data_IF_688290210494
#
_entry.id   IF_688290210494
#
_cell.length_a   1.000
_cell.length_b   1.000
_cell.length_c   1.000
_cell.angle_alpha   90.00
_cell.angle_beta   90.00
_cell.angle_gamma   90.00
#
_symmetry.space_group_name_H-M   'P 1'
#
loop_
_entity.id
_entity.type
_entity.pdbx_description
1 polymer ?
#
# COMPACT_ATOMS: atom_id res chain seq x y z
N UNK A 1 13.70 14.78 4.10
CA UNK A 1 13.53 12.97 3.79
C UNK A 1 11.70 13.23 3.72
N UNK A 2 11.53 13.19 3.12
CA UNK A 2 9.95 12.60 3.46
C UNK A 2 9.88 11.42 4.28
N UNK A 3 9.02 10.67 5.66
CA UNK A 3 8.80 9.62 5.77
C UNK A 3 8.00 8.81 5.40
N UNK A 4 8.13 7.39 5.61
CA UNK A 4 7.38 6.05 4.58
C UNK A 4 5.88 6.93 4.71
N UNK A 5 5.16 6.83 5.89
CA UNK A 5 3.50 6.84 6.23
C UNK A 5 3.25 8.21 5.43
N UNK A 6 3.92 9.07 4.88
CA UNK A 6 3.56 10.59 3.85
C UNK A 6 4.07 9.94 2.47
N UNK A 7 4.83 9.12 2.15
CA UNK A 7 5.14 8.61 0.65
C UNK A 7 3.78 7.59 0.36
N UNK A 8 3.64 7.15 1.35
CA UNK A 8 2.05 6.27 1.06
C UNK A 8 0.86 6.91 1.16
N UNK A 9 0.74 8.35 1.95
CA UNK A 9 -0.30 8.88 1.22
C UNK A 9 -0.52 9.75 0.42
N UNK A 10 0.57 10.33 -0.22
CA UNK A 10 1.45 10.87 -1.33
C UNK A 10 0.41 10.01 -2.61
N UNK A 11 0.69 8.56 -2.80
CA UNK A 11 0.79 7.87 -3.09
C UNK A 11 -1.02 6.66 -3.20
N UNK A 12 -1.63 7.64 -1.98
CA UNK A 12 -3.43 8.15 -1.52
C UNK A 12 -3.10 6.20 -0.98
N UNK A 13 -2.11 6.07 0.25
CA UNK A 13 -2.98 5.42 1.24
C UNK A 13 -4.46 5.32 1.30
N UNK A 14 -5.28 4.36 2.00
CA UNK A 14 -6.82 4.78 2.23
C UNK A 14 -6.82 5.04 3.90
N UNK A 15 -6.22 5.68 4.28
CA UNK A 15 -5.94 6.33 5.55
C UNK A 15 -6.54 7.72 5.94
N UNK A 16 -6.54 8.82 4.99
CA UNK A 16 -6.76 10.41 4.90
C UNK A 16 -7.46 10.51 3.56
N UNK A 17 -8.38 11.58 3.87
CA UNK A 17 -9.95 11.92 2.94
C UNK A 17 -9.01 12.60 1.86
N UNK A 18 -7.38 13.33 1.91
CA UNK A 18 -6.96 13.65 0.80
C UNK A 18 -5.89 13.35 0.14
N UNK A 19 -5.67 13.25 -0.99
CA UNK A 19 -4.20 12.97 -1.98
C UNK A 19 -3.52 14.52 -2.21
N UNK A 20 -2.23 13.93 -1.50
CA UNK A 20 -1.16 14.89 -2.28
C UNK A 20 -1.54 14.65 -3.73
N UNK A 21 -0.33 16.12 -4.15
CA UNK A 21 -0.79 16.85 -5.64
C UNK A 21 0.86 15.95 -5.97
N UNK A 22 1.68 15.22 -5.12
CA UNK A 22 3.29 14.92 -4.90
C UNK A 22 2.89 13.88 -5.92
N UNK A 23 4.13 14.07 -7.25
CA UNK A 23 4.39 12.88 -7.72
C UNK A 23 5.25 11.55 -7.03
N UNK A 24 4.98 10.43 -7.06
CA UNK A 24 5.67 9.26 -6.34
C UNK A 24 6.00 8.01 -7.35
N UNK A 25 7.63 8.30 -6.80
CA UNK A 25 7.93 7.06 -7.80
C UNK A 25 7.90 5.36 -7.27
N UNK A 26 7.72 4.60 -8.09
CA UNK A 26 7.35 3.47 -8.15
C UNK A 26 8.84 2.53 -7.06
N UNK A 27 9.69 3.10 -6.73
CA UNK A 27 11.01 2.43 -6.13
C UNK A 27 10.76 2.94 -4.50
N UNK A 28 10.51 4.50 -4.79
CA UNK A 28 10.26 5.17 -3.55
C UNK A 28 9.27 5.01 -2.61
N UNK A 29 7.93 4.41 -3.65
CA UNK A 29 6.92 3.35 -2.72
C UNK A 29 7.52 2.38 -2.44
N UNK A 30 8.01 1.26 -3.30
CA UNK A 30 8.37 0.01 -2.87
C UNK A 30 8.88 0.33 -1.65
N UNK A 31 9.63 1.01 -1.48
CA UNK A 31 10.74 1.29 0.19
C UNK A 31 9.59 1.68 1.56
N UNK A 32 9.44 2.60 0.73
CA UNK A 32 7.91 2.93 1.79
C UNK A 32 7.47 2.76 2.51
N UNK A 33 6.66 1.76 1.49
CA UNK A 33 5.79 0.23 1.63
C UNK A 33 6.49 -0.97 2.82
N UNK A 34 7.84 -1.06 2.54
CA UNK A 34 8.77 -2.19 3.65
C UNK A 34 8.96 -1.25 4.78
N UNK A 35 9.43 -0.01 4.75
CA UNK A 35 9.58 0.45 6.20
C UNK A 35 8.21 0.85 6.88
N UNK A 36 7.19 0.85 6.34
CA UNK A 36 5.95 1.14 7.19
C UNK A 36 5.03 -0.65 7.41
N UNK A 37 5.63 -1.65 6.83
CA UNK A 37 5.53 -2.23 7.37
C UNK A 37 6.39 -3.26 8.76
N UNK A 38 7.82 -2.67 8.74
CA UNK A 38 8.73 -2.74 9.64
C UNK A 38 8.64 -1.59 10.90
N UNK A 39 7.40 -1.00 11.07
CA UNK A 39 7.01 -0.59 11.79
C UNK A 39 5.88 -1.13 12.54
N UNK A 40 6.14 -1.84 12.07
CA UNK A 40 4.46 -2.95 12.91
C UNK A 40 3.48 -1.86 13.11
N UNK A 41 2.65 -1.45 11.84
CA UNK A 41 1.51 -0.71 12.44
C UNK A 41 0.03 -1.90 12.90
N UNK A 42 -0.74 -1.20 13.72
CA UNK A 42 -1.59 -1.76 14.31
C UNK A 42 -2.58 -0.87 14.13
N UNK A 43 -3.63 -1.82 13.70
CA UNK A 43 -5.35 -1.38 13.90
C UNK A 43 -5.65 -0.82 12.05
N UNK A 44 -6.27 0.27 11.94
CA UNK A 44 -6.67 1.20 11.31
C UNK A 44 -5.68 1.54 9.61
N UNK A 45 -4.06 1.52 10.17
CA UNK A 45 -3.55 1.72 9.44
C UNK A 45 -2.52 0.61 9.13
N UNK A 46 -2.62 -0.91 9.61
CA UNK A 46 -2.35 -1.72 9.58
C UNK A 46 -3.37 -2.31 8.24
N UNK A 47 -4.82 -2.25 8.38
CA UNK A 47 -5.57 -2.35 7.26
C UNK A 47 -5.32 -1.60 6.39
N UNK A 48 -5.30 -0.52 6.25
CA UNK A 48 -4.68 0.60 5.08
C UNK A 48 -4.14 -0.05 4.54
N UNK A 49 -2.51 -0.63 4.79
CA UNK A 49 -1.62 -0.64 4.38
C UNK A 49 -1.93 -2.41 3.42
N UNK A 50 -2.07 -3.01 4.37
CA UNK A 50 -2.47 -4.53 3.79
C UNK A 50 -3.38 -4.43 2.73
N UNK A 51 -4.81 -4.05 2.51
CA UNK A 51 -5.88 -3.32 1.45
C UNK A 51 -5.13 -2.53 0.17
N UNK A 52 -4.00 -2.08 0.41
CA UNK A 52 -2.89 -1.30 -0.74
C UNK A 52 -2.10 -2.57 -1.00
N UNK A 53 -1.58 -3.11 -0.38
CA UNK A 53 -0.49 -4.01 -0.75
C UNK A 53 -1.38 -5.03 -1.58
N UNK A 54 -2.41 -5.28 -1.54
CA UNK A 54 -3.22 -6.83 -2.51
C UNK A 54 -3.49 -5.81 -3.63
N UNK A 55 -4.24 -4.51 -3.26
CA UNK A 55 -4.88 -3.67 -4.39
C UNK A 55 -3.54 -3.23 -5.77
N UNK A 56 -2.25 -3.37 -4.95
CA UNK A 56 -1.17 -2.96 -5.77
C UNK A 56 -0.84 -4.44 -6.80
N UNK A 57 -0.90 -5.61 -6.24
CA UNK A 57 -1.01 -6.84 -6.39
C UNK A 57 -1.69 -7.24 -7.56
N UNK A 58 -2.48 -6.96 -7.30
CA UNK A 58 -3.51 -7.61 -8.28
C UNK A 58 -3.92 -6.44 -9.75
N UNK A 59 -3.95 -5.85 -9.32
CA UNK A 59 -3.85 -4.87 -10.42
C UNK A 59 -2.77 -4.29 -11.65
N UNK A 60 -1.81 -4.05 -10.44
CA UNK A 60 -0.17 -4.13 -11.32
C UNK A 60 0.36 -5.22 -11.08
N UNK A 61 0.76 -6.29 -11.54
CA UNK A 61 0.99 -7.82 -11.19
C UNK A 61 2.45 -7.59 -11.54
N UNK A 62 2.91 -6.61 -12.58
CA UNK A 62 4.16 -7.04 -12.94
C UNK A 62 5.24 -5.94 -12.55
N UNK A 63 4.36 -4.67 -11.94
CA UNK A 63 5.12 -3.20 -11.31
C UNK A 63 5.51 -3.91 -10.14
N UNK A 64 4.55 -4.85 -9.28
CA UNK A 64 4.57 -5.00 -8.24
C UNK A 64 5.84 -6.47 -8.05
N UNK A 65 5.75 -7.02 -8.77
CA UNK A 65 7.18 -7.72 -8.83
C UNK A 65 8.23 -7.45 -9.37
N UNK A 66 8.24 -6.68 -10.12
CA UNK A 66 9.20 -5.63 -10.59
C UNK A 66 9.84 -4.76 -9.28
N UNK A 67 8.54 -4.37 -8.29
CA UNK A 67 9.36 -3.50 -7.35
C UNK A 67 9.96 -4.25 -5.96
N UNK A 68 9.40 -5.45 -5.87
CA UNK A 68 9.61 -6.21 -4.42
C UNK A 68 10.65 -7.53 -4.83
N UNK A 69 10.47 -7.95 -6.36
CA UNK A 69 11.47 -8.42 -6.14
C UNK A 69 12.09 -9.90 -5.63
N UNK A 70 11.32 -10.87 -5.19
CA UNK A 70 11.41 -11.92 -4.06
C UNK A 70 11.06 -11.82 -3.04
N UNK A 71 10.55 -10.60 -2.54
CA UNK A 71 9.95 -10.18 -1.50
C UNK A 71 8.52 -10.33 -1.10
N UNK A 72 7.79 -10.66 -2.32
CA UNK A 72 5.87 -10.60 -2.67
C UNK A 72 5.13 -11.35 -1.00
N UNK A 73 5.94 -12.72 -1.32
CA UNK A 73 5.44 -13.78 -0.72
C UNK A 73 5.22 -13.61 0.95
N UNK A 74 6.06 -12.72 1.20
CA UNK A 74 6.47 -12.28 2.96
C UNK A 74 5.37 -10.84 3.04
N UNK A 75 5.42 -10.32 1.94
CA UNK A 75 4.70 -8.93 1.68
C UNK A 75 3.37 -8.96 1.61
N UNK A 76 2.74 -10.49 1.04
CA UNK A 76 1.47 -10.83 0.48
C UNK A 76 1.14 -11.50 2.24
N UNK A 77 2.14 -12.31 3.04
CA UNK A 77 1.47 -12.76 3.93
C UNK A 77 1.45 -12.06 5.07
N UNK A 78 2.04 -11.11 5.19
CA UNK A 78 1.85 -9.74 6.09
C UNK A 78 0.75 -9.36 5.69
N UNK A 79 0.23 -8.85 4.72
CA UNK A 79 -1.00 -7.93 4.59
C UNK A 79 -1.97 -8.89 4.67
N UNK A 80 -2.41 -10.60 4.21
CA UNK A 80 -3.38 -11.08 4.14
C UNK A 80 -3.65 -11.37 6.03
N UNK A 81 -2.50 -10.99 7.00
CA UNK A 81 -3.36 -11.09 8.20
C UNK A 81 -3.53 -9.78 9.11
N UNK A 82 -3.87 -8.41 7.74
CA UNK A 82 -4.26 -7.58 8.73
C UNK A 82 -5.67 -7.16 8.09
N UNK A 83 -6.47 -7.63 7.08
CA UNK A 83 -7.50 -7.88 7.08
C UNK A 83 -8.55 -8.71 7.33
N UNK A 84 -8.95 -8.98 8.73
CA UNK A 84 -9.97 -9.97 9.60
C UNK A 84 -11.91 -9.20 8.94
N UNK A 85 -12.05 -8.17 8.21
CA UNK A 85 -13.36 -7.47 8.09
C UNK A 85 -13.17 -7.36 6.40
N UNK A 86 -14.08 -8.39 5.54
CA UNK A 86 -14.18 -8.40 4.45
C UNK A 86 -15.19 -6.87 3.74
N UNK A 87 -16.09 -6.84 4.87
CA UNK A 87 -16.65 -5.75 3.75
C UNK A 87 -15.52 -4.11 4.09
N UNK A 88 -14.78 -4.16 5.16
CA UNK A 88 -14.14 -3.34 5.29
C UNK A 88 -12.88 -3.17 4.05
N UNK A 89 -12.26 -4.67 4.15
CA UNK A 89 -11.38 -4.77 2.81
C UNK A 89 -11.68 -4.04 1.59
N UNK A 90 -12.91 -4.61 1.45
CA UNK A 90 -13.36 -4.24 -0.08
C UNK A 90 -13.41 -2.70 -0.18
N UNK A 91 -13.98 -1.51 0.59
CA UNK A 91 -13.56 -0.37 0.67
C UNK A 91 -12.83 0.23 0.47
N UNK A 92 -11.47 -0.26 1.41
CA UNK A 92 -10.05 0.23 1.27
C UNK A 92 -9.27 -0.23 0.11
N UNK A 93 -9.39 -1.59 -0.70
CA UNK A 93 -9.27 -1.71 -1.66
C UNK A 93 -9.53 -0.96 -3.16
N UNK A 94 -10.68 -0.31 -2.97
CA UNK A 94 -11.73 -0.17 -3.91
C UNK A 94 -10.84 1.41 -3.95
N UNK A 95 -10.88 2.08 -3.39
CA UNK A 95 -10.11 3.49 -2.57
C UNK A 95 -8.47 3.36 -3.25
N UNK A 96 -8.04 2.37 -2.94
CA UNK A 96 -6.52 1.81 -2.61
C UNK A 96 -5.90 2.09 -4.59
N UNK A 97 -7.28 1.07 -5.28
CA UNK A 97 -6.97 1.57 -6.52
C UNK A 97 -7.36 2.15 -7.44
N UNK A 98 -7.94 3.17 -7.18
CA UNK A 98 -8.46 4.42 -7.58
C UNK A 98 -7.40 5.47 -7.44
N UNK A 99 -6.06 5.70 -6.53
CA UNK A 99 -5.35 5.91 -6.17
C UNK A 99 -4.68 5.24 -6.92
N UNK A 100 -4.07 4.18 -6.81
CA UNK A 100 -2.66 3.57 -7.25
C UNK A 100 -2.55 3.80 -8.57
N UNK A 101 -3.82 4.31 -9.50
CA UNK A 101 -3.91 3.91 -10.54
C UNK A 101 -3.86 5.44 -11.25
N UNK A 102 -3.14 6.01 -10.74
CA UNK A 102 -2.44 7.71 -10.74
C UNK A 102 -1.19 7.58 -10.04
N UNK A 103 -0.57 6.75 -9.97
CA UNK A 103 1.37 6.47 -10.01
C UNK A 103 1.50 5.64 -10.90
N UNK A 104 0.69 4.33 -10.69
CA UNK A 104 1.47 3.46 -11.83
C UNK A 104 0.64 3.20 -12.90
#
# INVERSE_FOLDING_TARGET
MRNAWQILRDAGLPVAAERSAHTVDTHELAAATRDAIAEEPTGRDAEALGAFVFAWQQHWPAAFSAAFAGDEPTLLAWAARQLPDDNRYLKLRRIAIANLAHVL
#
